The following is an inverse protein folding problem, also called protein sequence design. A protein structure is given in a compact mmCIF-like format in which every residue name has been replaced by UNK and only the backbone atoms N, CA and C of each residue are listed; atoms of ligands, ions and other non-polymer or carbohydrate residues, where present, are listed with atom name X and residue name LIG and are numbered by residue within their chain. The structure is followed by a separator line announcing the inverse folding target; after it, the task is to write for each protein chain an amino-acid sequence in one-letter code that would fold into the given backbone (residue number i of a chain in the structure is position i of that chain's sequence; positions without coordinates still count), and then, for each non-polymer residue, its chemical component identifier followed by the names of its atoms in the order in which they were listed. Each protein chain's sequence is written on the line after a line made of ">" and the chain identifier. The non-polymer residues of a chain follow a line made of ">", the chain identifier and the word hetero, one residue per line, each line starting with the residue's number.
data_IF_755085538966
#
_entry.id   IF_755085538966
#
_cell.length_a   1.000
_cell.length_b   1.000
_cell.length_c   1.000
_cell.angle_alpha   90.00
_cell.angle_beta   90.00
_cell.angle_gamma   90.00
#
_symmetry.space_group_name_H-M   'P 1'
#
loop_
_entity.id
_entity.type
_entity.pdbx_description
1 polymer ?
#
# COMPACT_ATOMS: atom_id res chain seq x y z
N UNK A 1 8.95 -21.69 9.32
CA UNK A 1 9.70 -21.32 8.37
C UNK A 1 9.10 -19.74 9.05
N UNK A 2 10.92 -19.13 9.39
CA UNK A 2 10.82 -17.54 9.61
C UNK A 2 10.86 -17.14 8.14
N UNK A 3 10.19 -15.88 8.42
CA UNK A 3 10.48 -14.61 7.50
C UNK A 3 11.70 -14.41 6.55
N UNK A 4 12.81 -14.13 7.88
CA UNK A 4 14.15 -14.11 7.92
C UNK A 4 15.06 -15.13 6.51
N UNK A 5 14.47 -15.84 7.14
CA UNK A 5 14.86 -17.09 6.73
C UNK A 5 14.38 -18.21 5.34
N UNK A 6 13.48 -17.28 4.71
CA UNK A 6 12.75 -17.09 3.21
C UNK A 6 13.34 -15.83 2.91
N UNK A 7 13.63 -14.75 3.12
CA UNK A 7 14.63 -13.42 2.55
C UNK A 7 16.15 -14.11 2.48
N UNK A 8 16.66 -14.47 3.33
CA UNK A 8 18.01 -15.23 3.45
C UNK A 8 18.28 -16.42 2.26
N UNK A 9 17.12 -17.06 1.78
CA UNK A 9 17.41 -18.29 0.67
C UNK A 9 16.92 -17.32 -0.36
N UNK A 10 16.15 -16.30 -0.74
CA UNK A 10 15.46 -16.38 -1.90
C UNK A 10 16.69 -15.13 -2.19
N UNK A 11 17.94 -14.27 -1.52
CA UNK A 11 18.85 -13.40 -1.89
C UNK A 11 19.73 -14.34 -2.13
N UNK A 12 20.42 -15.57 -1.93
CA UNK A 12 21.06 -16.80 -2.48
C UNK A 12 21.01 -17.08 -3.43
N UNK A 13 19.58 -17.27 -3.56
CA UNK A 13 19.41 -17.70 -5.31
C UNK A 13 19.55 -16.97 -6.24
N UNK A 14 20.16 -15.94 -6.29
CA UNK A 14 20.49 -15.03 -7.10
C UNK A 14 21.32 -15.04 -7.51
N UNK A 15 22.60 -16.30 -7.65
CA UNK A 15 23.98 -15.86 -8.11
C UNK A 15 23.95 -17.59 -8.89
N UNK A 16 23.09 -17.93 -10.11
CA UNK A 16 22.82 -18.80 -10.98
C UNK A 16 23.05 -18.07 -12.18
N UNK A 17 23.82 -18.01 -13.14
CA UNK A 17 24.13 -17.12 -14.15
C UNK A 17 23.56 -18.42 -15.12
N UNK A 18 22.08 -17.94 -15.89
CA UNK A 18 21.59 -18.67 -16.59
C UNK A 18 20.21 -19.16 -16.18
N UNK A 19 19.58 -19.11 -15.15
CA UNK A 19 18.41 -19.64 -15.13
C UNK A 19 17.34 -18.51 -15.10
N UNK A 20 16.82 -17.96 -16.38
CA UNK A 20 15.57 -17.01 -16.67
C UNK A 20 14.38 -17.35 -16.01
N UNK A 21 14.33 -16.73 -14.75
CA UNK A 21 13.16 -16.21 -14.14
C UNK A 21 12.34 -15.61 -14.76
N UNK A 22 11.61 -15.91 -15.32
CA UNK A 22 10.55 -15.09 -15.94
C UNK A 22 9.93 -14.53 -15.18
N UNK A 23 10.19 -13.01 -15.23
CA UNK A 23 9.44 -11.87 -14.15
C UNK A 23 8.36 -11.44 -14.75
N UNK A 24 7.26 -12.07 -14.62
CA UNK A 24 5.87 -11.69 -14.53
C UNK A 24 6.09 -10.06 -13.38
N UNK A 25 5.88 -9.52 -14.39
CA UNK A 25 5.40 -8.01 -14.04
C UNK A 25 6.46 -7.03 -12.82
N UNK A 26 8.03 -7.18 -13.10
CA UNK A 26 8.25 -6.17 -12.42
C UNK A 26 8.49 -5.36 -13.79
N UNK A 27 7.90 -4.39 -13.90
CA UNK A 27 8.29 -2.97 -14.68
C UNK A 27 9.55 -2.67 -14.62
N UNK A 28 10.20 -2.40 -14.74
CA UNK A 28 11.40 -1.53 -14.45
C UNK A 28 11.02 -0.40 -15.25
N UNK A 29 10.82 1.09 -15.58
CA UNK A 29 10.72 2.20 -16.31
C UNK A 29 12.08 1.93 -16.71
N UNK A 30 12.35 1.43 -18.21
CA UNK A 30 13.72 1.81 -18.85
C UNK A 30 13.11 3.03 -19.09
N UNK A 31 13.92 4.09 -18.64
CA UNK A 31 13.71 5.53 -18.81
C UNK A 31 14.25 6.10 -19.50
N UNK A 32 14.48 6.99 -20.79
CA UNK A 32 15.72 7.70 -21.38
C UNK A 32 16.19 8.70 -20.79
N UNK A 33 17.80 9.08 -20.61
CA UNK A 33 18.32 9.46 -19.60
C UNK A 33 17.55 10.75 -20.13
N UNK A 34 17.09 11.31 -21.25
CA UNK A 34 16.80 12.93 -21.95
C UNK A 34 15.39 13.35 -21.68
N UNK A 35 14.41 12.45 -21.18
CA UNK A 35 13.18 12.58 -21.09
C UNK A 35 13.00 13.24 -19.67
N UNK A 36 12.42 14.44 -20.31
CA UNK A 36 12.00 15.84 -18.93
C UNK A 36 10.65 15.84 -18.70
N UNK A 37 10.29 14.48 -17.95
CA UNK A 37 9.44 14.26 -17.01
C UNK A 37 8.59 15.71 -16.35
N UNK A 38 8.49 16.68 -16.96
CA UNK A 38 7.72 18.11 -16.46
C UNK A 38 6.40 17.56 -15.88
N UNK A 39 5.63 17.18 -16.82
CA UNK A 39 3.97 16.57 -16.12
C UNK A 39 4.07 15.10 -16.22
N UNK A 40 4.59 14.50 -15.20
CA UNK A 40 4.37 12.76 -15.31
C UNK A 40 2.91 12.33 -14.47
N UNK A 41 2.02 11.73 -15.12
CA UNK A 41 1.06 11.17 -14.04
C UNK A 41 1.75 9.27 -13.69
N UNK A 42 1.45 8.87 -12.33
CA UNK A 42 1.83 7.42 -12.19
C UNK A 42 0.38 7.03 -11.54
N UNK A 43 -0.72 6.33 -12.02
CA UNK A 43 -1.52 5.76 -12.01
C UNK A 43 -1.02 4.38 -11.16
N UNK A 44 -1.28 3.81 -9.95
CA UNK A 44 -1.46 2.53 -9.37
C UNK A 44 -2.85 2.07 -9.00
N UNK A 45 -3.18 0.79 -9.85
CA UNK A 45 -4.19 0.00 -9.70
C UNK A 45 -4.52 -0.87 -9.13
N UNK A 46 -4.67 -0.76 -7.51
CA UNK A 46 -4.59 -2.33 -7.03
C UNK A 46 -5.77 -3.07 -7.07
N UNK A 47 -5.23 -4.05 -8.36
CA UNK A 47 -6.30 -5.12 -9.07
C UNK A 47 -6.69 -6.78 -7.65
N UNK A 48 -7.20 -7.01 -7.25
CA UNK A 48 -8.03 -7.94 -6.73
C UNK A 48 -8.45 -8.07 -5.29
N UNK A 49 -7.40 -7.10 -4.39
CA UNK A 49 -7.39 -6.97 -2.54
C UNK A 49 -7.13 -6.10 -2.05
N UNK A 50 -7.13 -5.18 -2.42
CA UNK A 50 -7.38 -4.25 -1.35
C UNK A 50 -9.05 -3.97 -0.60
N UNK A 51 -8.07 -4.21 0.72
CA UNK A 51 -8.84 -3.83 1.63
C UNK A 51 -9.08 -2.39 2.08
N UNK A 52 -10.04 -1.53 1.42
CA UNK A 52 -10.70 -0.44 1.77
C UNK A 52 -10.92 -0.02 3.03
N UNK A 53 -11.08 -0.49 3.97
CA UNK A 53 -12.30 -0.40 5.09
C UNK A 53 -10.30 -1.14 6.34
N UNK A 54 -9.74 -1.43 5.85
CA UNK A 54 -8.33 -1.57 6.39
C UNK A 54 -6.83 -0.34 5.99
N UNK A 55 -7.13 0.04 4.90
CA UNK A 55 -6.82 1.32 4.14
C UNK A 55 -6.86 2.43 4.79
N UNK A 56 -8.31 2.91 5.10
CA UNK A 56 -9.07 3.90 5.29
C UNK A 56 -9.97 3.24 6.44
N UNK A 57 -9.32 3.31 8.01
CA UNK A 57 -9.95 2.78 9.13
C UNK A 57 -11.26 3.65 9.86
N UNK A 58 -12.25 2.90 9.59
CA UNK A 58 -13.26 3.81 10.18
C UNK A 58 -13.27 3.58 11.59
N UNK A 59 -12.45 4.19 12.40
CA UNK A 59 -11.87 3.36 13.51
C UNK A 59 -13.37 3.84 14.91
N UNK A 60 -13.96 4.99 14.36
CA UNK A 60 -15.27 5.57 15.58
C UNK A 60 -16.24 5.32 14.97
N UNK A 61 -16.55 3.53 14.02
CA UNK A 61 -17.34 3.33 14.31
C UNK A 61 -18.15 2.17 14.16
N UNK A 62 -18.38 1.39 15.80
CA UNK A 62 -18.69 0.38 16.12
C UNK A 62 -19.20 -0.55 15.28
N UNK A 63 -19.51 -0.67 14.29
CA UNK A 63 -20.02 -1.65 13.45
C UNK A 63 -19.10 -2.63 12.62
N UNK A 64 -17.94 -1.65 12.33
CA UNK A 64 -16.42 -2.11 11.74
C UNK A 64 -16.20 -3.07 12.45
N UNK A 65 -15.84 -2.89 14.07
CA UNK A 65 -15.38 -3.92 14.81
C UNK A 65 -16.20 -5.10 15.09
N UNK A 66 -17.79 -4.77 14.64
CA UNK A 66 -18.98 -5.63 14.90
C UNK A 66 -18.72 -7.06 13.83
N UNK A 67 -18.68 -6.39 12.80
CA UNK A 67 -18.40 -7.14 11.47
C UNK A 67 -17.10 -7.24 10.84
N UNK A 68 -16.14 -6.76 11.37
CA UNK A 68 -14.44 -7.70 11.19
C UNK A 68 -13.96 -8.25 12.19
N UNK A 69 -14.39 -8.86 13.70
CA UNK A 69 -13.86 -9.41 14.59
C UNK A 69 -12.15 -9.59 14.49
N UNK A 70 -12.02 -10.29 13.27
CA UNK A 70 -10.52 -11.15 13.52
C UNK A 70 -9.30 -10.04 12.07
N UNK A 71 -10.01 -8.80 11.90
CA UNK A 71 -9.22 -7.99 10.89
C UNK A 71 -9.55 -6.36 11.24
N UNK A 72 -10.85 -6.46 12.13
CA UNK A 72 -10.38 -4.42 12.50
C UNK A 72 -9.42 -4.37 13.03
N UNK A 73 -8.40 -2.95 13.15
CA UNK A 73 -7.66 -2.31 13.25
C UNK A 73 -8.44 -1.24 14.75
N UNK A 74 -7.45 -1.70 16.05
CA UNK A 74 -7.57 -1.58 17.28
C UNK A 74 -7.26 -0.10 16.86
N UNK A 75 -7.96 0.82 17.89
CA UNK A 75 -7.81 2.39 17.53
C UNK A 75 -7.11 2.97 18.00
N UNK A 76 -6.51 2.63 18.62
CA UNK A 76 -5.03 2.73 19.52
C UNK A 76 -4.04 2.57 18.24
N UNK A 77 -3.88 1.56 17.10
CA UNK A 77 -2.76 1.14 16.30
C UNK A 77 -3.34 2.51 15.26
N UNK A 78 -4.72 2.81 14.60
CA UNK A 78 -4.88 3.47 13.48
C UNK A 78 -4.18 4.81 13.65
N UNK A 79 -3.39 5.20 12.52
CA UNK A 79 -2.64 5.92 12.15
C UNK A 79 -3.93 7.32 11.81
N UNK A 80 -4.88 7.94 13.26
CA UNK A 80 -5.44 9.35 13.06
C UNK A 80 -5.82 10.39 11.83
N UNK A 81 -6.61 10.45 10.63
CA UNK A 81 -6.60 11.32 9.76
C UNK A 81 -7.39 12.23 10.20
N UNK A 82 -8.74 11.60 10.68
CA UNK A 82 -9.52 12.55 10.97
C UNK A 82 -10.49 12.52 12.93
N UNK A 83 -11.24 12.71 13.09
CA UNK A 83 -12.40 12.30 14.38
C UNK A 83 -12.49 10.74 13.90
N UNK A 84 -12.83 10.14 12.92
CA UNK A 84 -13.92 9.37 12.93
C UNK A 84 -12.79 8.73 11.66
N UNK A 85 -11.64 8.71 11.24
CA UNK A 85 -11.11 8.01 10.20
C UNK A 85 -9.50 8.10 9.97
N UNK A 86 -8.84 6.99 9.56
CA UNK A 86 -7.40 7.19 9.92
C UNK A 86 -6.61 6.20 8.62
N UNK A 87 -5.80 5.85 8.49
CA UNK A 87 -4.83 4.87 8.10
C UNK A 87 -4.78 3.78 8.71
N UNK A 88 -4.26 2.34 7.88
CA UNK A 88 -3.93 1.17 8.36
C UNK A 88 -2.24 1.83 8.97
N UNK A 89 -1.49 0.94 10.50
CA UNK A 89 -0.55 1.77 10.80
C UNK A 89 0.68 1.19 9.62
N UNK A 90 0.85 0.25 9.30
CA UNK A 90 1.84 0.02 7.77
C UNK A 90 1.75 1.22 6.72
N UNK A 91 0.82 2.36 6.55
CA UNK A 91 0.78 3.42 5.78
C UNK A 91 1.06 5.00 6.80
N UNK A 92 1.67 4.71 8.31
CA UNK A 92 2.17 5.40 8.86
C UNK A 92 3.34 6.72 8.20
N UNK A 93 3.91 6.41 6.89
CA UNK A 93 4.91 7.33 6.30
C UNK A 93 4.01 7.76 5.57
N UNK A 94 2.64 7.64 4.89
CA UNK A 94 2.31 8.59 4.24
C UNK A 94 2.00 10.00 5.61
N UNK A 95 1.20 10.32 6.38
CA UNK A 95 1.13 11.09 7.33
C UNK A 95 1.83 12.56 7.00
N UNK A 96 3.21 12.62 7.09
CA UNK A 96 4.04 13.83 6.85
C UNK A 96 2.86 14.74 5.43
N UNK A 97 2.53 13.29 4.35
CA UNK A 97 2.05 13.94 3.20
C UNK A 97 0.56 14.30 3.50
N UNK A 98 -0.04 13.64 4.37
CA UNK A 98 -1.50 14.20 4.92
C UNK A 98 -1.09 15.47 5.26
N UNK A 99 -0.43 15.83 6.18
CA UNK A 99 0.16 17.17 6.96
C UNK A 99 0.48 18.18 6.37
N UNK A 100 1.28 18.22 5.02
CA UNK A 100 1.35 19.12 4.54
C UNK A 100 0.76 19.21 3.39
N UNK A 101 -0.23 18.78 3.36
CA UNK A 101 -2.26 18.69 2.65
C UNK A 101 -1.33 18.52 0.65
N UNK A 102 -0.42 17.24 0.52
CA UNK A 102 -0.07 16.94 -0.73
C UNK A 102 -0.64 15.32 -0.91
N UNK A 103 -1.08 14.84 0.31
CA UNK A 103 -2.24 13.75 0.04
C UNK A 103 -3.78 13.81 0.08
N UNK A 104 -4.31 13.38 -0.49
CA UNK A 104 -5.91 13.38 -0.50
C UNK A 104 -6.19 11.95 -0.55
N UNK A 105 -7.68 11.81 -0.11
CA UNK A 105 -8.24 10.84 0.42
C UNK A 105 -9.92 10.57 -0.03
N UNK A 106 -10.16 10.20 -1.09
CA UNK A 106 -11.39 10.28 -2.24
C UNK A 106 -11.91 9.02 -1.87
N UNK A 107 -12.92 8.98 -1.17
CA UNK A 107 -13.91 7.56 -0.77
C UNK A 107 -15.46 7.58 -2.19
N UNK A 108 -16.01 6.09 -2.34
CA UNK A 108 -17.46 6.60 -3.19
C UNK A 108 -16.95 6.69 -4.59
N UNK A 109 -15.73 6.47 -4.99
CA UNK A 109 -15.69 6.57 -6.53
C UNK A 109 -16.06 5.26 -7.27
N UNK A 110 -16.30 5.67 -8.39
CA UNK A 110 -16.57 3.82 -9.21
C UNK A 110 -17.15 4.57 -10.48
N UNK A 111 -16.78 3.60 -11.58
CA UNK A 111 -17.45 3.89 -12.51
C UNK A 111 -19.32 3.25 -12.61
N UNK A 112 -19.67 4.79 -13.71
CA UNK A 112 -21.35 4.39 -13.90
C UNK A 112 -21.68 3.16 -14.91
#
# INVERSE_FOLDING_TARGET
>A
MNRRDFLRFAAGASVLPGAMLSTAGVAWATVPADARYRDLLVLIELKGGNDGLNTLVPYATPTYYTLRPKLAIARDQVVQLSDTAGLHPALEPLLPLWKSRELAVLQGVGYP
#
